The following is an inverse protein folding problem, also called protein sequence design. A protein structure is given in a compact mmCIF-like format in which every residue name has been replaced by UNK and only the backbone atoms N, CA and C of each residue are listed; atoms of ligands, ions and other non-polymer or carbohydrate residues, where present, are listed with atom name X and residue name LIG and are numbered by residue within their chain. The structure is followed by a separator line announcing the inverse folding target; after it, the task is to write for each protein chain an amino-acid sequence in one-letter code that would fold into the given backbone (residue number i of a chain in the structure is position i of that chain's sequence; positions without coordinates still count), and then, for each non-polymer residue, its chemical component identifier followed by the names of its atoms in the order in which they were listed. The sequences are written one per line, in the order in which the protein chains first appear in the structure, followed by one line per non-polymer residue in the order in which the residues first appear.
data_IF_287159843398
#
_entry.id   IF_287159843398
#
_cell.length_a   1.000
_cell.length_b   1.000
_cell.length_c   1.000
_cell.angle_alpha   90.00
_cell.angle_beta   90.00
_cell.angle_gamma   90.00
#
_symmetry.space_group_name_H-M   'P 1'
#
loop_
_entity.id
_entity.type
_entity.pdbx_description
1 polymer ?
#
# COMPACT_ATOMS: atom_id res chain seq x y z
N UNK A 1 -1.55 -6.54 -7.58
CA UNK A 1 -1.80 -6.88 -6.72
C UNK A 1 -2.93 -6.11 -6.26
N UNK A 2 -4.19 -6.26 -5.90
CA UNK A 2 -4.93 -5.44 -5.24
C UNK A 2 -4.89 -5.67 -3.82
N UNK A 3 -4.78 -4.46 -2.84
CA UNK A 3 -4.98 -4.62 -1.53
C UNK A 3 -5.95 -3.81 -1.18
N UNK A 4 -6.35 -4.47 -0.52
CA UNK A 4 -7.79 -4.05 0.40
C UNK A 4 -7.65 -3.97 2.01
N UNK A 5 -8.30 -2.85 2.60
CA UNK A 5 -8.57 -2.61 3.72
C UNK A 5 -10.22 -1.97 4.12
N UNK A 6 -10.20 -2.13 5.45
CA UNK A 6 -11.96 -1.82 5.76
C UNK A 6 -11.82 0.02 5.38
N UNK A 7 -10.57 0.74 4.84
CA UNK A 7 -11.16 2.05 4.56
C UNK A 7 -10.81 2.02 3.16
N UNK A 8 -10.51 1.55 2.55
CA UNK A 8 -10.41 1.13 1.31
C UNK A 8 -9.61 0.03 0.57
N UNK A 9 -9.22 0.83 -0.68
CA UNK A 9 -8.53 -0.57 -1.54
C UNK A 9 -8.09 0.35 -2.83
N UNK A 10 -6.31 -0.56 -3.26
CA UNK A 10 -5.71 0.13 -4.23
C UNK A 10 -4.78 -1.01 -4.98
N UNK A 11 -4.56 -0.52 -6.09
CA UNK A 11 -3.83 -1.60 -7.22
C UNK A 11 -2.58 -1.43 -7.20
N UNK A 12 -1.44 -1.96 -6.76
CA UNK A 12 -0.02 -1.62 -6.95
C UNK A 12 0.72 -3.25 -7.58
N UNK A 13 1.91 -2.45 -8.49
CA UNK A 13 3.11 -3.75 -8.65
C UNK A 13 3.12 -4.12 -7.52
N UNK A 14 3.64 -5.59 -7.39
CA UNK A 14 3.80 -6.32 -6.02
C UNK A 14 5.99 -6.88 -6.55
N UNK A 15 6.76 -6.50 -5.40
CA UNK A 15 7.71 -6.60 -5.39
C UNK A 15 8.08 -7.83 -4.24
N UNK A 16 8.37 -8.86 -4.76
CA UNK A 16 8.58 -10.56 -3.69
C UNK A 16 9.71 -10.13 -3.66
N UNK A 17 10.14 -10.43 -1.94
CA UNK A 17 11.83 -9.96 -1.33
C UNK A 17 11.57 -10.73 -0.17
N UNK A 18 12.74 -11.83 0.05
CA UNK A 18 12.86 -12.46 1.48
C UNK A 18 13.28 -12.01 2.80
N UNK A 19 13.58 -10.32 2.39
CA UNK A 19 14.16 -9.00 3.08
C UNK A 19 13.19 -8.31 4.31
N UNK A 20 11.69 -8.88 4.27
CA UNK A 20 10.84 -8.18 4.62
C UNK A 20 10.14 -9.65 5.65
N UNK A 21 9.50 -9.55 6.96
CA UNK A 21 8.78 -10.75 7.23
C UNK A 21 8.01 -11.29 5.83
N UNK A 22 7.31 -12.81 6.52
CA UNK A 22 6.73 -13.38 5.62
C UNK A 22 5.03 -12.69 6.15
N UNK A 23 4.58 -11.96 6.70
CA UNK A 23 3.47 -11.56 7.34
C UNK A 23 3.40 -9.73 6.85
N UNK A 24 4.30 -9.48 6.28
CA UNK A 24 4.37 -7.96 6.64
C UNK A 24 3.80 -7.32 4.86
N UNK A 25 3.04 -6.23 4.44
CA UNK A 25 3.35 -5.80 3.07
C UNK A 25 4.46 -4.21 3.85
N UNK A 26 5.01 -3.98 2.67
CA UNK A 26 5.59 -2.54 2.39
C UNK A 26 4.92 -2.22 1.40
N UNK A 27 4.23 -0.45 1.37
CA UNK A 27 3.75 0.33 0.87
C UNK A 27 4.54 1.79 0.50
N UNK A 28 5.70 2.02 -0.63
CA UNK A 28 5.36 3.22 -0.24
C UNK A 28 4.33 4.57 -0.15
N UNK A 29 5.04 5.01 0.19
CA UNK A 29 4.32 6.66 0.56
C UNK A 29 4.25 7.78 -0.41
N UNK A 30 5.21 7.29 -0.99
CA UNK A 30 5.97 8.82 -2.23
C UNK A 30 4.58 8.74 -3.56
N UNK A 31 4.05 8.05 -3.39
CA UNK A 31 2.51 7.84 -4.79
C UNK A 31 1.69 8.73 -3.89
N UNK A 32 1.38 9.82 -4.83
CA UNK A 32 -0.08 10.55 -4.66
C UNK A 32 -1.27 9.53 -5.01
N UNK A 33 -2.90 10.83 -5.03
CA UNK A 33 -3.54 10.07 -5.51
C UNK A 33 -4.50 8.72 -5.21
N UNK A 34 -4.73 8.17 -5.93
CA UNK A 34 -5.88 6.95 -5.54
C UNK A 34 -4.62 5.59 -5.22
N UNK A 35 -3.40 5.70 -5.33
CA UNK A 35 -2.50 5.29 -5.09
C UNK A 35 -1.50 5.59 -3.56
N UNK A 36 -1.85 6.62 -3.22
CA UNK A 36 -1.31 7.16 -1.61
C UNK A 36 -1.46 6.23 -0.27
N UNK A 37 -0.69 5.60 0.21
CA UNK A 37 -0.92 4.61 1.01
C UNK A 37 -1.83 5.16 1.88
N UNK A 38 -2.44 6.25 2.20
CA UNK A 38 -3.14 6.90 3.12
C UNK A 38 -4.40 6.72 2.84
N UNK A 39 -4.73 6.05 1.32
CA UNK A 39 -6.12 5.89 1.22
C UNK A 39 -6.37 4.42 2.23
N UNK A 40 -5.31 3.47 2.74
CA UNK A 40 -5.14 2.08 2.96
C UNK A 40 -5.53 2.51 4.54
N UNK A 41 -4.64 3.23 5.05
CA UNK A 41 -4.45 3.12 6.63
C UNK A 41 -5.45 3.84 7.61
N UNK A 42 -5.58 3.05 8.79
CA UNK A 42 -6.49 4.05 9.90
C UNK A 42 -6.65 5.07 10.21
N UNK A 43 -7.86 5.48 10.21
CA UNK A 43 -7.68 7.40 10.68
C UNK A 43 -7.89 6.96 12.30
N UNK A 44 -7.45 6.24 12.81
CA UNK A 44 -7.21 5.67 14.44
C UNK A 44 -6.09 7.23 15.02
N UNK A 45 -6.25 8.03 15.93
CA UNK A 45 -4.93 8.61 16.22
C UNK A 45 -4.84 8.17 17.60
N UNK A 46 -3.45 7.72 18.35
CA UNK A 46 -3.16 8.09 19.65
C UNK A 46 -3.89 8.77 20.49
N UNK A 47 -4.82 8.41 21.62
CA UNK A 47 -5.57 9.21 22.63
C UNK A 47 -4.88 10.56 23.44
N UNK A 48 -3.27 10.23 23.43
CA UNK A 48 -2.63 11.46 24.05
C UNK A 48 -2.65 12.14 23.15
N UNK A 49 -1.18 11.72 22.27
CA UNK A 49 -0.54 12.91 20.97
C UNK A 49 -1.07 12.98 20.18
N UNK A 50 -2.17 12.84 19.74
CA UNK A 50 -2.72 12.62 18.49
C UNK A 50 -2.17 12.50 17.32
N UNK A 51 -0.91 11.60 17.40
CA UNK A 51 -0.06 10.69 16.62
C UNK A 51 -0.82 9.86 15.67
N UNK A 52 -1.30 9.67 13.84
CA UNK A 52 -1.68 8.55 13.32
C UNK A 52 -0.99 7.71 13.54
N UNK A 53 -1.90 6.17 13.07
CA UNK A 53 -1.25 4.84 12.84
C UNK A 53 -0.95 4.54 11.67
N UNK A 54 0.23 4.75 10.93
CA UNK A 54 0.53 4.96 9.81
C UNK A 54 1.49 3.33 9.80
N UNK A 55 2.08 2.66 10.40
CA UNK A 55 2.71 1.89 10.84
C UNK A 55 2.22 0.64 11.00
N UNK A 56 0.99 0.53 11.10
CA UNK A 56 0.29 -1.01 11.55
C UNK A 56 -1.23 -1.21 10.80
N UNK A 57 -1.28 -1.65 10.00
CA UNK A 57 -2.97 -1.49 9.11
C UNK A 57 -3.11 -3.33 8.42
N UNK A 58 -4.18 -3.76 8.78
CA UNK A 58 -4.76 -5.30 8.87
C UNK A 58 -5.25 -4.56 7.20
N UNK A 59 -4.48 -5.74 6.49
CA UNK A 59 -4.99 -6.08 4.70
C UNK A 59 -5.22 -7.39 3.92
N UNK A 60 -5.99 -7.20 2.87
CA UNK A 60 -5.91 -8.75 2.46
C UNK A 60 -5.19 -8.33 0.88
N UNK A 61 -4.99 -9.22 0.46
CA UNK A 61 -4.08 -9.20 -0.80
C UNK A 61 -4.72 -10.24 -1.62
N UNK A 62 -5.21 -9.80 -2.70
CA UNK A 62 -5.61 -10.33 -3.87
C UNK A 62 -5.05 -10.13 -5.20
N UNK A 63 -4.45 -11.26 -5.96
CA UNK A 63 -3.94 -11.38 -7.46
C UNK A 63 -4.59 -10.92 -8.59
N UNK A 64 -3.85 -10.31 -9.46
CA UNK A 64 -4.73 -9.89 -10.43
C UNK A 64 -4.33 -10.96 -11.77
N UNK A 65 -3.68 -11.42 -11.42
CA UNK A 65 -2.91 -12.54 -12.49
C UNK A 65 -2.20 -11.72 -13.78
N UNK A 66 -1.60 -9.97 -13.59
CA UNK A 66 -0.91 -9.53 -14.56
C UNK A 66 0.07 -9.59 -13.64
N UNK A 67 0.98 -9.41 -15.07
CA UNK A 67 2.32 -9.04 -14.86
C UNK A 67 2.74 -7.48 -15.02
N UNK A 68 3.46 -6.74 -13.85
CA UNK A 68 3.74 -5.16 -13.75
C UNK A 68 4.97 -5.02 -14.89
N UNK A 69 5.07 -3.98 -15.56
CA UNK A 69 5.70 -3.37 -16.54
C UNK A 69 7.45 -3.10 -15.87
N UNK A 70 8.48 -3.19 -16.54
CA UNK A 70 9.26 -2.88 -15.46
C UNK A 70 9.61 -1.67 -15.10
N UNK A 71 10.60 -1.47 -14.06
CA UNK A 71 10.49 0.00 -13.14
C UNK A 71 10.63 1.01 -13.98
N UNK A 72 11.66 0.70 -14.82
CA UNK A 72 11.86 1.47 -16.05
C UNK A 72 10.65 2.53 -16.88
N UNK A 73 9.63 1.72 -17.35
CA UNK A 73 8.84 1.85 -17.66
C UNK A 73 7.22 2.16 -16.98
N UNK A 74 7.25 1.83 -15.97
CA UNK A 74 6.39 2.19 -14.95
C UNK A 74 6.19 3.41 -14.65
N UNK A 75 4.97 3.87 -15.30
CA UNK A 75 3.35 4.85 -15.07
C UNK A 75 3.27 4.76 -13.56
N UNK A 76 4.26 4.25 -12.01
CA UNK A 76 3.13 4.10 -11.11
C UNK A 76 3.15 5.28 -10.20
N UNK A 77 4.24 6.13 -10.18
CA UNK A 77 4.23 7.71 -10.05
C UNK A 77 3.00 8.66 -10.51
N UNK A 78 2.46 8.30 -11.79
CA UNK A 78 1.21 9.31 -12.32
C UNK A 78 0.06 8.91 -11.90
N UNK A 79 -0.23 8.71 -10.63
CA UNK A 79 -1.00 8.32 -9.27
C UNK A 79 -1.94 9.44 -9.63
N UNK A 80 -3.03 10.05 -10.82
CA UNK A 80 -4.41 10.22 -10.88
C UNK A 80 -5.36 10.24 -10.40
#
# INVERSE_FOLDING_TARGET
VRVSTRRGEGIFPANIVETIREDTVFIPYHWSGKKSANQLTPGTLDPISKIPEFKVCACHLEPLNEIAPPSSESTAYASV
#
